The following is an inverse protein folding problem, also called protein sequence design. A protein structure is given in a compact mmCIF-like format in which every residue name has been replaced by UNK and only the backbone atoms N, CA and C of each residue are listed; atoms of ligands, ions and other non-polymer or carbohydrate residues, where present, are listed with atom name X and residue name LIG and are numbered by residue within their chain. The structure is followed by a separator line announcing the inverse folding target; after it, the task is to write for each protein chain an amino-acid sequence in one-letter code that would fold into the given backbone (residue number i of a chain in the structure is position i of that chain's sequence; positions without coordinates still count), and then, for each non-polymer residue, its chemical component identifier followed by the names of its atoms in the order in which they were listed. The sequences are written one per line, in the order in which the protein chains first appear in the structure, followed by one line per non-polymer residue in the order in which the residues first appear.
data_IF_850384267058
#
_entry.id   IF_850384267058
#
_cell.length_a   1.000
_cell.length_b   1.000
_cell.length_c   1.000
_cell.angle_alpha   90.00
_cell.angle_beta   90.00
_cell.angle_gamma   90.00
#
_symmetry.space_group_name_H-M   'P 1'
#
loop_
_entity.id
_entity.type
_entity.pdbx_description
1 polymer ?
#
# COMPACT_ATOMS: atom_id res chain seq x y z
N UNK A 1 32.84 -20.23 21.59
CA UNK A 1 32.05 -19.83 20.55
C UNK A 1 30.57 -19.22 20.92
N UNK A 2 29.79 -18.57 21.29
CA UNK A 2 28.82 -18.20 21.65
C UNK A 2 27.79 -17.40 20.78
N UNK A 3 27.31 -17.86 19.90
CA UNK A 3 25.89 -17.55 19.22
C UNK A 3 25.15 -16.42 19.93
N UNK A 4 25.73 -15.21 20.21
CA UNK A 4 24.30 -14.02 20.78
C UNK A 4 23.45 -14.05 19.76
N UNK A 5 22.41 -14.41 19.46
CA UNK A 5 21.40 -13.80 18.89
C UNK A 5 20.50 -12.80 19.66
N UNK A 6 21.00 -11.84 19.00
CA UNK A 6 20.46 -10.30 19.56
C UNK A 6 19.21 -10.53 18.80
N UNK A 7 17.77 -10.45 19.35
CA UNK A 7 16.62 -10.40 19.59
C UNK A 7 16.29 -8.49 19.31
N UNK A 8 16.23 -8.12 18.18
CA UNK A 8 15.59 -7.18 18.10
C UNK A 8 13.81 -7.04 18.82
N UNK A 9 13.54 -6.41 19.59
CA UNK A 9 12.04 -6.21 19.45
C UNK A 9 11.33 -5.42 19.17
N UNK A 10 10.31 -5.63 18.10
CA UNK A 10 9.14 -4.84 17.28
C UNK A 10 8.53 -3.56 18.70
N UNK A 11 8.59 -2.58 18.45
CA UNK A 11 7.71 -1.55 19.27
C UNK A 11 6.22 -1.12 17.81
N UNK A 12 5.71 -0.77 18.19
CA UNK A 12 4.64 -0.22 17.61
C UNK A 12 3.67 0.85 18.54
N UNK A 13 4.55 2.20 17.67
CA UNK A 13 3.32 3.20 18.35
C UNK A 13 2.56 3.91 17.34
N UNK A 14 1.03 4.00 17.89
CA UNK A 14 -0.22 4.26 17.17
C UNK A 14 -0.56 5.71 17.33
N UNK A 15 -0.03 6.65 16.66
CA UNK A 15 -0.31 8.14 16.61
C UNK A 15 -1.44 7.85 15.90
N UNK A 16 -2.88 8.71 16.62
CA UNK A 16 -4.31 9.21 16.01
C UNK A 16 -4.03 10.60 15.50
N UNK A 17 -3.91 10.48 14.34
CA UNK A 17 -4.64 11.91 13.62
C UNK A 17 -6.16 12.08 13.34
N UNK A 18 -6.58 13.36 13.80
CA UNK A 18 -8.02 13.61 13.65
C UNK A 18 -8.08 14.80 12.55
N UNK A 19 -8.60 14.65 11.80
CA UNK A 19 -8.88 15.96 10.50
C UNK A 19 -9.30 17.07 11.12
N UNK A 20 -8.99 18.58 11.05
CA UNK A 20 -9.49 19.60 11.42
C UNK A 20 -10.54 20.15 9.91
N UNK A 21 -11.63 20.42 10.39
CA UNK A 21 -12.24 21.27 9.40
C UNK A 21 -11.95 22.33 8.20
N UNK A 22 -10.48 22.37 8.14
CA UNK A 22 -10.09 23.74 7.40
C UNK A 22 -8.53 22.72 6.71
N UNK A 23 -8.82 22.05 5.80
CA UNK A 23 -8.22 21.01 4.66
C UNK A 23 -6.38 21.05 5.87
N UNK A 24 -6.02 21.38 6.56
CA UNK A 24 -4.76 21.59 7.36
C UNK A 24 -4.21 20.18 8.21
N UNK A 25 -4.05 19.48 7.73
CA UNK A 25 -3.37 18.33 8.87
C UNK A 25 -2.82 18.85 9.78
N UNK A 26 -3.20 19.13 10.96
CA UNK A 26 -2.76 19.85 12.07
C UNK A 26 -2.69 18.19 12.95
N UNK A 27 -1.12 18.04 12.95
CA UNK A 27 -0.21 16.89 13.31
C UNK A 27 -0.38 17.15 14.99
N UNK A 28 -0.99 16.62 15.85
CA UNK A 28 -0.54 16.96 17.62
C UNK A 28 0.62 15.55 17.59
N UNK A 29 1.71 16.37 17.09
CA UNK A 29 3.36 15.53 17.54
C UNK A 29 3.26 15.24 18.78
N UNK A 30 3.43 14.25 19.19
CA UNK A 30 3.55 13.26 20.23
C UNK A 30 5.61 13.80 20.20
N UNK A 31 6.05 14.50 21.09
CA UNK A 31 7.32 14.86 20.80
C UNK A 31 7.99 13.87 21.72
N UNK A 32 8.88 12.78 20.89
CA UNK A 32 9.62 12.04 21.78
C UNK A 32 10.74 12.25 20.95
N UNK A 33 11.58 12.94 21.69
CA UNK A 33 12.95 12.78 21.68
C UNK A 33 13.94 11.94 21.87
N UNK A 34 14.10 11.07 20.65
CA UNK A 34 14.90 9.57 20.54
C UNK A 34 16.00 10.36 19.85
N UNK A 35 17.64 10.61 20.31
CA UNK A 35 18.78 10.53 19.75
C UNK A 35 18.84 9.21 18.68
N UNK A 36 19.90 9.71 17.66
CA UNK A 36 20.50 9.15 16.93
C UNK A 36 19.50 7.69 16.01
N UNK A 37 20.16 7.61 14.78
CA UNK A 37 19.88 7.13 13.62
C UNK A 37 19.01 5.82 13.62
N UNK A 38 17.38 5.70 13.52
CA UNK A 38 16.83 4.54 13.49
C UNK A 38 16.37 4.98 11.70
N UNK A 39 15.77 3.62 11.05
CA UNK A 39 15.58 3.58 10.24
C UNK A 39 13.96 3.39 10.68
N UNK A 40 13.17 4.52 11.07
CA UNK A 40 11.81 4.14 11.14
C UNK A 40 11.05 3.64 9.67
N UNK A 41 10.13 2.60 9.64
CA UNK A 41 9.67 2.04 8.88
C UNK A 41 8.21 2.99 9.09
N UNK A 42 7.10 3.97 8.26
CA UNK A 42 6.21 4.63 8.72
C UNK A 42 5.17 3.75 7.94
N UNK A 43 4.35 3.38 8.85
CA UNK A 43 3.26 2.38 7.58
C UNK A 43 2.16 3.49 8.21
N UNK A 44 1.15 3.55 6.78
CA UNK A 44 0.05 4.30 7.06
C UNK A 44 -0.92 3.53 6.66
N UNK A 45 -1.82 3.51 7.65
CA UNK A 45 -3.31 2.76 7.57
C UNK A 45 -4.07 4.16 7.05
N UNK A 46 -4.75 4.00 6.07
CA UNK A 46 -6.07 4.37 4.96
C UNK A 46 -7.12 3.33 4.98
N UNK A 47 -8.41 4.24 6.00
CA UNK A 47 -9.67 3.80 5.66
C UNK A 47 -9.86 4.08 4.32
N UNK A 48 -9.96 3.14 3.14
CA UNK A 48 -10.89 3.45 1.91
C UNK A 48 -11.81 2.55 1.56
N UNK A 49 -12.93 2.96 1.14
CA UNK A 49 -13.82 2.01 0.31
C UNK A 49 -13.40 1.69 -0.72
N UNK A 50 -14.02 -0.04 -0.94
CA UNK A 50 -13.25 -0.71 -2.71
C UNK A 50 -14.68 -1.14 -2.46
N UNK A 51 -14.93 -0.60 -3.78
CA UNK A 51 -15.67 -1.34 -4.75
C UNK A 51 -15.43 -3.18 -5.08
N UNK A 52 -16.79 -3.66 -4.22
CA UNK A 52 -17.31 -5.04 -5.03
C UNK A 52 -18.51 -5.65 -5.46
N UNK A 53 -17.99 -6.59 -6.29
CA UNK A 53 -19.49 -6.76 -6.92
C UNK A 53 -19.42 -8.13 -7.05
N UNK A 54 -20.33 -8.97 -6.67
CA UNK A 54 -20.98 -10.41 -6.49
C UNK A 54 -21.65 -10.05 -7.25
N UNK A 55 -21.53 -11.44 -8.07
CA UNK A 55 -22.94 -11.90 -9.01
C UNK A 55 -22.72 -13.35 -9.14
N UNK A 56 -23.90 -13.85 -8.65
CA UNK A 56 -24.34 -15.16 -8.06
C UNK A 56 -25.42 -15.39 -9.91
N UNK A 57 -25.12 -16.38 -10.69
CA UNK A 57 -25.48 -16.80 -11.62
C UNK A 57 -25.94 -18.50 -11.68
N UNK A 58 -27.63 -18.17 -12.07
CA UNK A 58 -28.25 -19.58 -11.97
C UNK A 58 -28.26 -19.65 -13.44
N UNK A 59 -28.17 -20.53 -14.14
CA UNK A 59 -28.70 -21.15 -15.19
C UNK A 59 -30.16 -22.10 -14.63
N UNK A 60 -31.25 -21.72 -15.30
CA UNK A 60 -32.26 -22.21 -15.06
C UNK A 60 -32.26 -23.08 -15.57
N UNK A 61 -31.97 -24.57 -15.02
CA UNK A 61 -31.89 -26.20 -15.51
C UNK A 61 -33.57 -26.19 -16.08
N UNK A 62 -34.11 -24.96 -16.81
CA UNK A 62 -35.54 -25.13 -17.38
C UNK A 62 -35.14 -26.86 -18.22
N UNK A 63 -36.12 -27.81 -17.44
CA UNK A 63 -36.35 -29.24 -18.07
C UNK A 63 -36.81 -28.12 -19.60
N UNK A 64 -37.12 -29.50 -20.05
CA UNK A 64 -37.02 -29.71 -22.04
C UNK A 64 -38.23 -28.34 -22.73
N UNK A 65 -38.57 -27.56 -22.02
CA UNK A 65 -40.04 -26.90 -22.55
C UNK A 65 -40.04 -25.78 -21.47
N UNK A 66 -39.34 -24.82 -22.33
CA UNK A 66 -39.69 -23.01 -21.96
C UNK A 66 -40.73 -22.61 -22.48
N UNK A 67 -42.07 -22.12 -21.89
CA UNK A 67 -42.72 -21.80 -21.93
C UNK A 67 -43.32 -20.11 -21.91
N UNK A 68 -43.38 -19.20 -22.66
CA UNK A 68 -44.02 -18.13 -22.24
C UNK A 68 -44.06 -17.84 -21.07
N UNK A 69 -45.22 -18.77 -20.24
CA UNK A 69 -45.57 -18.90 -18.76
C UNK A 69 -44.83 -19.59 -17.95
N UNK A 70 -43.55 -19.77 -18.30
CA UNK A 70 -42.57 -20.55 -17.16
C UNK A 70 -42.02 -19.37 -16.13
N UNK A 71 -42.20 -19.93 -14.98
CA UNK A 71 -41.49 -18.76 -13.95
C UNK A 71 -40.22 -18.84 -14.06
N UNK A 72 -39.66 -17.35 -14.06
CA UNK A 72 -38.05 -17.48 -14.56
C UNK A 72 -37.55 -17.56 -12.85
N UNK A 73 -36.68 -17.82 -12.58
CA UNK A 73 -35.93 -18.32 -11.34
C UNK A 73 -34.78 -17.54 -11.23
N UNK A 74 -34.28 -17.24 -9.65
CA UNK A 74 -32.74 -16.74 -9.44
C UNK A 74 -32.09 -17.48 -8.47
N UNK A 75 -31.17 -16.60 -8.30
CA UNK A 75 -30.67 -17.01 -6.95
C UNK A 75 -30.68 -15.65 -5.72
N UNK A 76 -31.34 -16.39 -4.93
CA UNK A 76 -31.44 -15.08 -3.71
C UNK A 76 -30.03 -14.80 -3.43
N UNK A 77 -30.11 -13.24 -2.75
CA UNK A 77 -28.51 -12.92 -2.00
C UNK A 77 -27.81 -13.83 -1.13
N UNK A 78 -28.39 -14.70 -0.65
CA UNK A 78 -27.81 -15.84 -0.10
C UNK A 78 -26.72 -16.73 -0.52
N UNK A 79 -27.23 -16.75 -2.30
CA UNK A 79 -26.23 -17.54 -3.02
C UNK A 79 -27.07 -18.84 -3.14
N UNK A 80 -27.50 -19.57 -2.18
CA UNK A 80 -27.93 -20.61 -1.99
C UNK A 80 -29.05 -21.00 -2.82
N UNK A 81 -30.17 -20.08 -2.41
CA UNK A 81 -31.33 -20.42 -2.13
C UNK A 81 -32.26 -19.96 -3.79
N UNK A 82 -33.33 -20.25 -4.05
CA UNK A 82 -33.63 -20.06 -5.34
C UNK A 82 -35.35 -18.99 -5.39
N UNK A 83 -34.97 -17.93 -5.88
CA UNK A 83 -36.41 -17.22 -5.67
C UNK A 83 -36.79 -17.61 -7.18
N UNK A 84 -38.04 -16.60 -7.21
CA UNK A 84 -38.75 -16.84 -8.89
C UNK A 84 -39.40 -15.12 -8.43
N UNK A 85 -38.91 -14.59 -10.41
CA UNK A 85 -39.17 -13.20 -9.95
C UNK A 85 -40.31 -12.91 -10.96
N UNK A 86 -40.52 -13.61 -11.73
CA UNK A 86 -41.94 -13.59 -12.60
C UNK A 86 -42.07 -14.46 -13.69
N UNK A 87 -42.87 -14.37 -14.49
CA UNK A 87 -43.15 -15.35 -15.71
C UNK A 87 -42.41 -14.71 -16.79
N UNK A 88 -41.72 -15.33 -17.85
CA UNK A 88 -41.24 -14.65 -19.22
C UNK A 88 -41.72 -13.95 -19.87
N UNK A 89 -43.56 -14.25 -20.24
CA UNK A 89 -44.19 -13.45 -20.50
C UNK A 89 -43.99 -11.36 -19.81
N UNK A 90 -44.02 -11.62 -18.98
CA UNK A 90 -43.91 -10.85 -17.49
C UNK A 90 -42.50 -9.48 -18.08
N UNK A 91 -41.53 -10.31 -18.18
CA UNK A 91 -40.46 -10.22 -17.91
C UNK A 91 -39.69 -9.16 -19.79
N UNK A 92 -40.91 -10.11 -20.35
CA UNK A 92 -40.41 -9.62 -22.04
C UNK A 92 -41.50 -8.54 -22.09
N UNK A 93 -42.94 -8.45 -21.48
CA UNK A 93 -43.56 -6.98 -21.11
C UNK A 93 -43.05 -6.19 -20.55
N UNK A 94 -42.05 -6.37 -19.62
CA UNK A 94 -40.74 -5.37 -19.07
C UNK A 94 -40.39 -4.43 -19.70
N UNK A 95 -39.65 -5.41 -20.74
CA UNK A 95 -38.57 -4.55 -21.47
C UNK A 95 -39.78 -3.96 -22.81
N UNK A 96 -40.61 -4.58 -23.39
CA UNK A 96 -41.69 -3.63 -24.59
C UNK A 96 -42.13 -2.17 -23.74
N UNK A 97 -42.39 -2.35 -22.19
CA UNK A 97 -42.63 -1.14 -21.57
C UNK A 97 -41.48 -0.29 -21.16
N UNK A 98 -40.28 -0.76 -21.01
CA UNK A 98 -39.11 0.30 -21.39
C UNK A 98 -38.69 0.82 -22.63
N UNK A 99 -39.38 0.98 -23.58
CA UNK A 99 -38.81 1.05 -25.46
C UNK A 99 -38.14 0.19 -26.12
N UNK A 100 -38.40 -1.31 -25.23
CA UNK A 100 -38.16 -2.26 -26.26
C UNK A 100 -39.54 -2.62 -27.49
N UNK A 101 -39.08 -3.02 -28.85
CA UNK A 101 -39.80 -2.86 -29.84
C UNK A 101 -40.29 -4.44 -29.91
N UNK A 102 -41.13 -4.72 -29.93
CA UNK A 102 -42.03 -5.86 -30.61
C UNK A 102 -41.61 -6.46 -32.01
N UNK A 103 -41.05 -5.39 -32.76
CA UNK A 103 -40.11 -5.90 -33.74
C UNK A 103 -38.67 -6.61 -33.47
N UNK A 104 -38.48 -6.58 -32.67
CA UNK A 104 -37.07 -6.64 -32.22
C UNK A 104 -36.73 -8.29 -32.63
N UNK A 105 -35.29 -8.78 -33.19
CA UNK A 105 -35.39 -10.36 -33.08
C UNK A 105 -35.28 -10.76 -31.52
N UNK A 106 -35.53 -12.24 -31.66
CA UNK A 106 -35.42 -12.98 -30.02
C UNK A 106 -33.61 -12.34 -29.48
N UNK A 107 -33.24 -13.53 -30.09
CA UNK A 107 -31.65 -13.02 -30.22
C UNK A 107 -31.22 -11.95 -30.13
N UNK A 108 -31.38 -10.79 -30.58
CA UNK A 108 -31.09 -9.30 -29.99
C UNK A 108 -32.06 -8.90 -28.61
N UNK A 109 -32.72 -9.37 -27.89
CA UNK A 109 -33.00 -8.70 -26.66
C UNK A 109 -32.03 -8.79 -25.42
N UNK A 110 -31.42 -6.83 -25.36
CA UNK A 110 -30.65 -7.03 -24.30
C UNK A 110 -31.17 -7.69 -22.93
N UNK A 111 -30.25 -7.69 -22.34
CA UNK A 111 -30.65 -8.12 -20.96
C UNK A 111 -31.34 -7.27 -20.01
N UNK A 112 -32.49 -7.81 -19.35
CA UNK A 112 -33.38 -7.16 -18.94
C UNK A 112 -33.29 -6.64 -17.12
N UNK A 113 -33.05 -5.95 -16.47
CA UNK A 113 -32.97 -5.59 -15.20
C UNK A 113 -33.85 -5.31 -14.56
N UNK A 114 -33.82 -6.00 -13.27
CA UNK A 114 -35.19 -5.86 -12.50
C UNK A 114 -34.72 -6.04 -10.93
N UNK A 115 -35.54 -5.25 -9.91
CA UNK A 115 -34.53 -5.61 -8.97
C UNK A 115 -35.02 -6.11 -8.15
N UNK A 116 -33.83 -6.90 -7.15
CA UNK A 116 -34.33 -8.22 -6.27
C UNK A 116 -35.78 -7.79 -5.53
N UNK A 117 -36.66 -8.78 -5.56
CA UNK A 117 -37.81 -8.74 -4.93
C UNK A 117 -37.75 -9.16 -3.21
N UNK A 118 -36.38 -9.64 -3.22
CA UNK A 118 -36.35 -9.61 -1.39
C UNK A 118 -36.41 -8.45 -0.80
N UNK A 119 -36.81 -8.67 0.71
CA UNK A 119 -37.41 -7.09 1.49
C UNK A 119 -35.77 -6.57 2.04
N UNK A 120 -35.79 -5.64 1.68
CA UNK A 120 -33.97 -4.76 1.93
C UNK A 120 -32.87 -4.91 0.89
N UNK A 121 -33.44 -5.82 0.13
CA UNK A 121 -32.14 -6.19 -0.86
C UNK A 121 -32.08 -4.87 -1.80
N UNK A 122 -30.30 -4.61 -2.18
CA UNK A 122 -30.16 -3.88 -3.00
C UNK A 122 -29.64 -4.74 -4.00
N UNK A 123 -30.04 -5.49 -4.65
CA UNK A 123 -29.47 -6.31 -5.61
C UNK A 123 -30.24 -6.21 -6.75
N UNK A 124 -29.45 -6.57 -7.75
CA UNK A 124 -30.33 -6.55 -9.38
C UNK A 124 -30.05 -7.79 -10.07
N UNK A 125 -31.02 -8.27 -10.09
CA UNK A 125 -31.26 -9.41 -10.97
C UNK A 125 -31.37 -9.05 -12.80
N UNK A 126 -30.64 -9.55 -13.23
CA UNK A 126 -30.20 -9.24 -14.79
C UNK A 126 -30.53 -10.72 -15.35
N UNK A 127 -31.73 -10.71 -16.35
CA UNK A 127 -32.78 -11.89 -17.39
C UNK A 127 -31.76 -11.93 -18.69
N UNK A 128 -31.01 -12.80 -18.91
CA UNK A 128 -30.22 -13.11 -20.59
C UNK A 128 -30.82 -14.16 -21.25
N UNK A 129 -31.93 -13.37 -22.05
CA UNK A 129 -32.79 -14.36 -23.00
C UNK A 129 -31.86 -15.04 -23.91
N UNK A 130 -31.72 -16.42 -24.15
CA UNK A 130 -31.00 -16.87 -25.27
C UNK A 130 -31.41 -17.39 -25.87
N UNK A 131 -31.02 -17.92 -27.39
CA UNK A 131 -31.98 -19.45 -28.23
C UNK A 131 -30.30 -19.90 -28.92
N UNK A 132 -30.76 -21.01 -28.53
CA UNK A 132 -29.58 -22.42 -29.45
C UNK A 132 -29.82 -22.64 -30.47
N UNK A 133 -31.03 -22.23 -30.94
CA UNK A 133 -31.47 -22.84 -32.58
C UNK A 133 -31.13 -21.68 -33.33
N UNK A 134 -30.70 -21.99 -34.68
CA UNK A 134 -30.44 -20.96 -35.60
C UNK A 134 -31.75 -20.36 -36.39
N UNK A 135 -32.84 -21.23 -36.49
CA UNK A 135 -34.41 -21.05 -36.81
C UNK A 135 -35.10 -19.69 -36.41
N UNK A 136 -34.36 -19.60 -34.91
CA UNK A 136 -35.13 -18.72 -34.06
C UNK A 136 -34.27 -17.22 -34.63
N UNK A 137 -33.58 -16.98 -35.10
CA UNK A 137 -33.28 -15.80 -35.73
C UNK A 137 -33.99 -14.93 -36.26
N UNK A 138 -35.22 -15.61 -37.11
CA UNK A 138 -36.09 -15.25 -38.16
C UNK A 138 -37.46 -14.65 -37.05
N UNK A 139 -37.67 -15.26 -36.11
CA UNK A 139 -38.92 -14.33 -34.66
C UNK A 139 -38.81 -13.84 -34.26
N UNK A 140 -39.42 -12.66 -34.60
CA UNK A 140 -39.72 -11.49 -33.19
C UNK A 140 -40.46 -11.54 -32.08
N UNK A 141 -40.40 -10.85 -30.93
CA UNK A 141 -41.01 -10.45 -29.60
C UNK A 141 -42.63 -10.88 -30.05
N UNK A 142 -42.64 -9.97 -30.90
CA UNK A 142 -44.17 -9.79 -31.23
C UNK A 142 -44.62 -11.88 -31.64
N UNK A 143 -44.12 -12.29 -32.70
CA UNK A 143 -44.38 -14.13 -33.27
C UNK A 143 -44.44 -14.85 -31.44
N UNK A 144 -43.50 -14.43 -30.78
CA UNK A 144 -43.34 -15.29 -29.28
C UNK A 144 -44.62 -14.87 -28.43
N UNK A 145 -44.93 -14.11 -28.32
CA UNK A 145 -45.67 -13.17 -27.42
C UNK A 145 -47.26 -13.96 -27.95
N UNK A 146 -47.56 -14.15 -29.49
CA UNK A 146 -48.69 -14.61 -30.09
C UNK A 146 -48.35 -16.22 -29.88
N UNK A 147 -47.96 -16.66 -29.74
CA UNK A 147 -47.82 -18.38 -28.91
C UNK A 147 -47.46 -18.82 -30.53
N UNK A 148 -46.98 -18.58 -31.54
CA UNK A 148 -46.89 -18.93 -33.10
C UNK A 148 -46.06 -20.04 -32.93
N UNK A 149 -44.67 -20.06 -31.99
CA UNK A 149 -43.93 -20.92 -31.44
C UNK A 149 -44.41 -22.44 -31.29
N UNK A 150 -45.45 -22.76 -30.69
CA UNK A 150 -45.81 -23.98 -30.12
C UNK A 150 -47.27 -25.06 -31.24
N UNK A 151 -47.43 -23.88 -32.58
CA UNK A 151 -47.77 -24.23 -33.26
C UNK A 151 -47.11 -24.82 -34.85
N UNK A 152 -45.91 -24.60 -34.89
CA UNK A 152 -45.10 -24.34 -36.09
C UNK A 152 -44.29 -25.27 -36.56
N UNK A 153 -43.52 -25.81 -35.34
CA UNK A 153 -42.26 -26.95 -35.31
C UNK A 153 -42.19 -27.52 -33.74
N UNK A 154 -42.75 -29.36 -34.01
CA UNK A 154 -42.06 -29.72 -33.11
C UNK A 154 -40.50 -29.35 -33.10
N UNK A 155 -40.05 -29.04 -32.37
CA UNK A 155 -38.41 -28.31 -32.11
C UNK A 155 -38.03 -29.32 -31.15
N UNK A 156 -36.90 -30.47 -31.37
CA UNK A 156 -36.47 -31.64 -30.82
C UNK A 156 -35.82 -30.94 -29.54
N UNK A 157 -35.93 -29.72 -29.15
CA UNK A 157 -35.03 -29.18 -27.59
C UNK A 157 -35.57 -27.91 -27.40
N UNK A 158 -35.22 -27.43 -26.09
CA UNK A 158 -35.52 -26.31 -25.56
C UNK A 158 -34.89 -25.13 -26.70
N UNK A 159 -35.27 -24.77 -27.06
CA UNK A 159 -34.55 -23.55 -28.11
C UNK A 159 -34.22 -22.12 -26.94
N UNK A 160 -35.37 -21.91 -26.56
CA UNK A 160 -35.75 -20.71 -25.84
C UNK A 160 -34.98 -21.26 -24.10
N UNK A 161 -34.08 -20.41 -23.84
CA UNK A 161 -33.80 -20.54 -22.24
C UNK A 161 -33.44 -19.20 -21.57
N UNK A 162 -33.52 -18.62 -20.51
CA UNK A 162 -34.08 -17.90 -19.77
C UNK A 162 -32.22 -18.25 -18.52
N UNK A 163 -31.23 -17.25 -18.73
CA UNK A 163 -30.04 -17.04 -17.65
C UNK A 163 -30.36 -16.14 -16.40
N UNK A 164 -30.20 -15.85 -15.36
CA UNK A 164 -30.55 -15.02 -14.35
C UNK A 164 -29.12 -15.02 -13.79
N UNK A 165 -28.90 -13.74 -13.54
CA UNK A 165 -27.97 -13.67 -12.55
C UNK A 165 -28.38 -12.61 -11.49
N UNK A 166 -28.25 -12.96 -10.70
CA UNK A 166 -28.25 -11.76 -9.21
C UNK A 166 -27.01 -11.18 -8.72
N UNK A 167 -26.78 -9.49 -9.02
CA UNK A 167 -25.92 -8.87 -8.98
C UNK A 167 -25.80 -7.65 -7.39
N UNK A 168 -25.16 -8.17 -6.65
CA UNK A 168 -25.00 -6.98 -5.65
C UNK A 168 -23.33 -6.40 -5.59
N UNK A 169 -23.74 -5.07 -5.64
CA UNK A 169 -22.66 -3.82 -6.03
C UNK A 169 -22.53 -3.47 -4.29
N UNK A 170 -21.23 -3.46 -3.84
CA UNK A 170 -21.19 -2.76 -1.83
C UNK A 170 -19.61 -1.86 -2.37
N UNK A 171 -19.72 -1.38 -1.47
CA UNK A 171 -18.59 -0.82 -0.98
C UNK A 171 -18.02 -1.40 0.42
N UNK A 172 -17.02 -2.34 0.47
CA UNK A 172 -16.58 -2.59 1.51
C UNK A 172 -15.24 -2.03 2.36
N UNK A 173 -15.26 -1.50 3.67
CA UNK A 173 -13.86 -1.24 4.26
C UNK A 173 -12.95 -1.48 3.94
N UNK A 174 -11.91 -1.33 3.59
CA UNK A 174 -10.29 -1.88 3.08
C UNK A 174 -9.63 -1.27 3.68
N UNK A 175 -8.50 -1.69 4.00
CA UNK A 175 -7.33 -1.20 5.00
C UNK A 175 -6.53 -1.42 3.94
N UNK A 176 -5.82 -0.13 3.34
CA UNK A 176 -4.80 -0.35 3.04
C UNK A 176 -3.35 0.14 3.50
N UNK A 177 -2.35 -0.85 3.14
CA UNK A 177 -0.95 0.19 3.87
C UNK A 177 -0.07 0.45 3.14
N UNK A 178 0.36 1.40 3.46
CA UNK A 178 1.96 1.98 2.54
C UNK A 178 2.96 1.30 2.76
N UNK A 179 3.78 1.13 2.90
CA UNK A 179 4.72 0.55 3.01
C UNK A 179 6.08 0.82 2.10
N UNK A 180 7.06 1.22 2.78
CA UNK A 180 8.40 1.44 2.20
C UNK A 180 9.05 0.03 1.82
N UNK A 181 9.18 -0.59 0.55
CA UNK A 181 9.58 -1.38 -0.14
C UNK A 181 11.01 -1.06 -1.35
N UNK A 182 12.49 -1.14 -0.63
CA UNK A 182 13.11 -1.29 -1.69
C UNK A 182 13.60 0.10 -1.91
N UNK A 183 13.09 1.37 -0.55
CA UNK A 183 13.03 2.74 -1.18
C UNK A 183 11.87 3.11 -1.80
N UNK A 184 10.89 2.59 -2.28
CA UNK A 184 9.76 3.18 -2.76
C UNK A 184 8.85 2.65 -2.02
N UNK A 185 7.62 3.66 -1.92
CA UNK A 185 6.43 3.17 -1.23
C UNK A 185 5.58 2.53 -1.88
N UNK A 186 5.01 1.60 -1.41
CA UNK A 186 3.77 0.50 -2.25
C UNK A 186 3.03 0.72 -1.29
N UNK A 187 1.52 0.73 -2.24
CA UNK A 187 0.62 0.40 -1.72
C UNK A 187 0.39 -0.55 -1.14
N UNK A 188 0.25 -1.59 -0.09
CA UNK A 188 -1.05 -2.73 -0.23
C UNK A 188 -2.11 -2.39 0.11
N UNK A 189 -2.72 -3.29 -0.72
CA UNK A 189 -4.36 -3.38 -0.33
C UNK A 189 -4.90 -4.83 0.21
N UNK A 190 -5.13 -4.51 1.41
CA UNK A 190 -5.65 -5.75 2.07
C UNK A 190 -6.38 -6.89 1.65
N UNK A 191 -5.66 -8.29 1.77
CA UNK A 191 -7.00 -8.94 1.05
C UNK A 191 -8.40 -8.78 1.56
N UNK A 192 -9.22 -8.83 0.83
CA UNK A 192 -10.69 -9.14 0.52
C UNK A 192 -11.09 -9.81 1.56
N UNK A 193 -11.65 -9.79 2.80
CA UNK A 193 -12.29 -10.80 3.62
C UNK A 193 -12.74 -12.24 2.86
N UNK A 194 -12.22 -13.57 3.04
CA UNK A 194 -12.63 -14.17 2.18
C UNK A 194 -14.48 -14.63 2.71
N UNK A 195 -15.15 -13.97 1.68
CA UNK A 195 -16.83 -13.94 2.04
C UNK A 195 -17.13 -15.42 1.92
N UNK A 196 -17.57 -16.25 2.53
CA UNK A 196 -18.67 -17.06 2.76
C UNK A 196 -19.70 -16.33 1.68
N UNK A 197 -21.13 -16.80 1.14
CA UNK A 197 -21.86 -17.00 0.29
C UNK A 197 -23.08 -15.28 0.34
N UNK A 198 -22.80 -14.70 1.97
CA UNK A 198 -23.25 -13.56 1.90
C UNK A 198 -22.44 -11.90 2.17
N UNK A 199 -23.25 -11.04 1.47
CA UNK A 199 -22.56 -9.68 1.85
C UNK A 199 -21.55 -9.40 3.27
N UNK A 200 -20.71 -8.39 3.25
CA UNK A 200 -20.27 -8.80 4.95
C UNK A 200 -20.88 -7.39 5.69
N UNK A 201 -21.08 -7.65 7.31
CA UNK A 201 -22.07 -6.93 7.73
C UNK A 201 -21.71 -5.39 7.58
N UNK A 202 -20.51 -5.20 7.26
CA UNK A 202 -20.43 -3.58 7.13
C UNK A 202 -20.18 -2.93 5.81
N UNK A 203 -20.15 -4.02 4.94
CA UNK A 203 -20.97 -3.20 3.50
C UNK A 203 -22.06 -2.82 3.20
N UNK A 204 -21.64 -1.21 2.40
CA UNK A 204 -23.01 -0.26 1.71
C UNK A 204 -23.37 -0.51 0.60
N UNK A 205 -24.53 -0.91 0.33
CA UNK A 205 -24.84 -1.36 -0.88
C UNK A 205 -24.95 -0.31 -2.02
N UNK A 206 -24.71 -0.63 -2.76
CA UNK A 206 -24.79 0.77 -4.23
C UNK A 206 -25.91 0.44 -5.08
N UNK A 207 -26.66 0.93 -5.28
CA UNK A 207 -27.86 1.18 -5.91
C UNK A 207 -27.48 1.67 -7.19
N UNK A 208 -27.64 1.13 -8.45
CA UNK A 208 -27.73 1.32 -9.87
C UNK A 208 -28.64 0.95 -10.65
N UNK A 209 -29.30 2.06 -11.31
CA UNK A 209 -30.07 2.17 -12.58
C UNK A 209 -29.47 1.64 -13.75
N UNK A 210 -29.35 0.14 -13.72
CA UNK A 210 -28.35 -0.69 -15.13
C UNK A 210 -29.13 -0.46 -16.03
N UNK A 211 -30.26 -0.38 -16.35
CA UNK A 211 -31.01 0.28 -17.70
C UNK A 211 -30.57 1.31 -18.02
N UNK A 212 -30.32 2.40 -17.38
CA UNK A 212 -29.58 3.99 -17.63
C UNK A 212 -27.94 3.27 -18.59
N UNK A 213 -27.44 2.32 -18.17
CA UNK A 213 -25.85 1.97 -18.75
C UNK A 213 -26.38 1.49 -19.97
N UNK A 214 -26.04 2.49 -21.07
CA UNK A 214 -26.29 2.25 -22.44
C UNK A 214 -25.45 1.27 -22.72
N UNK A 215 -24.10 0.52 -22.05
CA UNK A 215 -22.99 -0.75 -22.37
C UNK A 215 -23.68 -1.81 -22.17
N UNK A 216 -24.36 -1.54 -20.57
CA UNK A 216 -24.92 -3.48 -20.51
C UNK A 216 -25.97 -3.74 -20.73
N UNK A 217 -26.99 -2.51 -21.77
CA UNK A 217 -28.77 -2.72 -22.29
C UNK A 217 -28.44 -3.02 -23.71
N UNK A 218 -27.10 -3.58 -23.87
CA UNK A 218 -26.56 -3.96 -25.70
C UNK A 218 -26.97 -5.67 -25.98
N UNK A 219 -28.08 -6.11 -27.04
CA UNK A 219 -27.88 -6.86 -27.46
C UNK A 219 -26.41 -7.88 -27.48
N UNK A 220 -24.69 -7.08 -27.86
CA UNK A 220 -23.87 -7.39 -28.40
C UNK A 220 -23.48 -8.16 -26.76
N UNK A 221 -23.81 -7.27 -25.69
CA UNK A 221 -23.20 -7.43 -23.70
C UNK A 221 -24.01 -8.90 -24.40
N UNK A 222 -25.54 -8.99 -23.53
CA UNK A 222 -26.08 -10.29 -23.48
C UNK A 222 -25.40 -11.19 -24.29
N UNK A 223 -24.90 -11.05 -25.62
CA UNK A 223 -24.62 -12.38 -26.58
C UNK A 223 -22.86 -12.71 -26.47
N UNK A 224 -22.08 -11.57 -25.48
CA UNK A 224 -20.69 -11.95 -24.65
C UNK A 224 -20.95 -12.53 -23.93
N UNK A 225 -21.59 -12.27 -22.72
CA UNK A 225 -22.21 -13.08 -21.68
C UNK A 225 -22.93 -14.19 -21.72
N UNK A 226 -23.57 -14.61 -22.88
CA UNK A 226 -23.70 -16.24 -23.29
C UNK A 226 -22.72 -16.93 -24.10
N UNK A 227 -22.15 -16.63 -24.61
CA UNK A 227 -21.79 -17.31 -25.05
C UNK A 227 -20.37 -18.78 -24.37
N UNK A 228 -19.77 -18.33 -23.42
CA UNK A 228 -18.79 -19.37 -22.78
C UNK A 228 -19.13 -19.56 -21.42
N UNK A 229 -20.07 -20.14 -21.19
CA UNK A 229 -21.28 -20.29 -20.01
C UNK A 229 -20.79 -20.92 -18.38
N UNK A 230 -19.22 -21.47 -18.78
CA UNK A 230 -19.04 -21.91 -17.40
C UNK A 230 -18.19 -21.25 -16.31
N UNK A 231 -18.01 -20.02 -17.18
CA UNK A 231 -17.02 -18.89 -15.87
C UNK A 231 -17.86 -17.58 -15.75
N UNK A 232 -18.81 -17.24 -16.02
CA UNK A 232 -19.14 -16.28 -16.50
C UNK A 232 -19.97 -15.19 -15.23
N UNK A 233 -19.77 -15.75 -14.00
CA UNK A 233 -20.23 -15.03 -12.51
C UNK A 233 -18.93 -14.03 -12.33
N UNK A 234 -18.03 -14.74 -12.73
CA UNK A 234 -16.94 -13.85 -12.68
C UNK A 234 -17.06 -12.78 -13.46
N UNK A 235 -16.90 -13.42 -15.20
CA UNK A 235 -16.76 -12.01 -16.61
C UNK A 235 -18.39 -10.95 -16.18
N UNK A 236 -19.22 -10.99 -15.81
CA UNK A 236 -20.13 -10.27 -15.20
C UNK A 236 -19.86 -9.33 -14.07
N UNK A 237 -19.07 -9.88 -13.18
CA UNK A 237 -18.61 -9.23 -12.10
C UNK A 237 -17.51 -8.77 -12.33
N UNK A 238 -16.66 -8.74 -13.36
CA UNK A 238 -15.05 -7.74 -14.00
C UNK A 238 -16.07 -7.11 -14.91
N UNK A 239 -17.03 -7.15 -15.33
CA UNK A 239 -17.75 -5.63 -16.55
C UNK A 239 -18.34 -4.97 -15.54
N UNK A 240 -19.07 -5.67 -14.88
CA UNK A 240 -19.72 -4.55 -13.71
C UNK A 240 -19.14 -3.59 -12.52
N UNK A 241 -18.07 -4.68 -12.26
CA UNK A 241 -17.26 -3.90 -11.76
C UNK A 241 -16.18 -2.67 -12.39
N UNK A 242 -15.89 -3.12 -13.94
CA UNK A 242 -15.10 -1.67 -14.56
C UNK A 242 -16.14 -0.91 -14.49
N UNK A 243 -17.66 -0.89 -15.30
CA UNK A 243 -18.88 -0.03 -14.57
C UNK A 243 -19.28 1.01 -13.82
N UNK A 244 -18.61 0.01 -12.56
CA UNK A 244 -18.43 1.01 -11.35
C UNK A 244 -17.50 1.69 -10.98
N UNK A 245 -16.74 1.21 -10.92
CA UNK A 245 -14.98 1.94 -11.52
C UNK A 245 -15.33 3.10 -11.90
N UNK A 246 -15.69 3.52 -13.13
CA UNK A 246 -15.95 4.52 -14.16
C UNK A 246 -16.79 5.36 -13.27
N UNK A 247 -17.93 5.14 -12.56
CA UNK A 247 -19.17 6.15 -12.19
C UNK A 247 -18.10 7.27 -11.44
N UNK A 248 -18.24 8.11 -11.63
CA UNK A 248 -17.14 9.48 -11.05
C UNK A 248 -17.93 9.55 -9.74
N UNK A 249 -17.46 9.50 -7.96
CA UNK A 249 -17.75 9.82 -7.14
C UNK A 249 -17.90 11.42 -6.58
N UNK A 250 -17.79 12.12 -7.79
CA UNK A 250 -17.75 13.54 -8.06
C UNK A 250 -19.27 13.99 -8.21
N UNK A 251 -20.48 13.53 -8.70
CA UNK A 251 -21.71 14.39 -7.96
C UNK A 251 -22.12 14.00 -6.26
N UNK A 252 -21.11 12.99 -5.43
CA UNK A 252 -21.49 12.85 -4.18
C UNK A 252 -20.58 14.34 -3.38
N UNK A 253 -20.21 14.70 -4.12
CA UNK A 253 -19.11 15.88 -3.54
C UNK A 253 -19.68 17.15 -3.61
N UNK A 254 -21.00 17.02 -4.38
CA UNK A 254 -21.37 18.36 -5.02
C UNK A 254 -22.65 18.47 -3.93
N UNK A 255 -23.38 18.07 -3.60
CA UNK A 255 -24.57 17.82 -2.53
C UNK A 255 -24.23 17.96 -1.30
N UNK A 256 -23.15 17.49 -0.50
CA UNK A 256 -22.23 17.82 0.30
C UNK A 256 -21.84 19.04 0.89
N UNK A 257 -22.07 20.03 0.04
CA UNK A 257 -22.00 21.68 0.60
C UNK A 257 -23.26 22.23 1.33
N UNK A 258 -24.21 21.44 1.92
CA UNK A 258 -24.58 21.50 3.41
C UNK A 258 -25.19 20.70 4.37
N UNK A 259 -24.00 21.36 5.46
CA UNK A 259 -24.21 20.61 6.81
C UNK A 259 -24.35 19.39 6.75
N UNK A 260 -23.66 18.58 6.36
CA UNK A 260 -24.06 16.88 6.46
C UNK A 260 -22.74 16.32 7.33
N UNK A 261 -22.51 15.16 8.02
CA UNK A 261 -21.36 14.85 8.58
C UNK A 261 -20.96 14.31 7.69
N UNK A 262 -19.33 14.71 7.21
CA UNK A 262 -18.31 14.73 6.62
C UNK A 262 -18.25 12.93 6.44
N UNK A 263 -17.49 12.03 5.73
CA UNK A 263 -16.92 11.33 5.76
C UNK A 263 -15.54 11.42 6.90
N UNK A 264 -15.26 11.21 8.40
CA UNK A 264 -14.31 11.30 9.08
C UNK A 264 -12.98 10.20 8.27
N UNK A 265 -12.05 10.24 7.08
CA UNK A 265 -11.36 9.51 7.88
C UNK A 265 -9.64 9.31 8.62
N UNK A 266 -9.83 8.55 9.50
CA UNK A 266 -8.91 7.96 10.58
C UNK A 266 -7.83 7.37 9.80
N UNK A 267 -6.69 8.30 9.55
CA UNK A 267 -5.94 7.57 9.50
C UNK A 267 -5.08 7.47 10.43
N UNK A 268 -4.80 6.44 10.90
CA UNK A 268 -3.53 6.04 11.65
C UNK A 268 -2.27 5.82 11.48
N UNK A 269 -1.37 6.69 11.73
CA UNK A 269 0.21 6.09 11.56
C UNK A 269 0.70 5.32 12.75
N UNK A 270 1.53 4.65 11.90
CA UNK A 270 2.01 3.47 12.87
C UNK A 270 3.85 3.79 12.58
N UNK A 271 4.61 4.51 13.35
CA UNK A 271 5.73 4.25 13.37
C UNK A 271 6.49 2.75 13.77
N UNK A 272 7.01 1.95 12.51
CA UNK A 272 7.74 0.85 13.45
C UNK A 272 9.13 1.32 13.71
N UNK A 273 9.54 1.76 14.94
CA UNK A 273 11.45 2.07 15.30
C UNK A 273 12.09 0.53 16.30
N UNK A 274 13.26 0.50 15.70
CA UNK A 274 14.01 -0.41 16.36
C UNK A 274 14.74 0.25 18.00
N UNK A 275 13.55 0.22 18.82
CA UNK A 275 13.92 0.50 20.28
C UNK A 275 14.95 -0.81 20.98
N UNK A 276 16.32 -0.04 21.78
CA UNK A 276 16.64 -0.75 22.68
C UNK A 276 15.82 -0.88 24.10
N UNK A 277 15.72 -2.17 23.75
CA UNK A 277 14.19 -2.26 25.61
C UNK A 277 15.52 -2.24 26.54
N UNK A 278 15.40 -1.08 27.42
CA UNK A 278 16.03 -1.10 28.67
C UNK A 278 16.03 -2.22 29.78
N UNK A 279 14.65 -3.16 29.52
CA UNK A 279 14.36 -4.48 30.38
C UNK A 279 15.00 -5.70 29.94
N UNK A 280 15.90 -5.95 28.68
CA UNK A 280 16.94 -7.02 28.47
C UNK A 280 17.72 -6.87 29.85
N UNK A 281 18.17 -7.92 30.09
CA UNK A 281 18.90 -8.34 31.25
C UNK A 281 20.57 -8.24 30.75
N UNK A 282 21.10 -7.74 29.40
CA UNK A 282 21.75 -7.99 28.88
C UNK A 282 22.11 -6.50 28.52
N UNK A 283 21.21 -5.64 28.09
CA UNK A 283 21.07 -4.37 28.17
C UNK A 283 21.33 -3.38 29.56
N UNK A 284 20.93 -4.01 30.97
CA UNK A 284 21.11 -3.51 32.26
C UNK A 284 22.47 -3.61 32.60
N UNK A 285 22.99 -5.51 32.42
CA UNK A 285 24.31 -5.06 32.42
C UNK A 285 25.83 -4.52 31.50
N UNK A 286 25.34 -4.67 30.34
CA UNK A 286 26.28 -3.48 29.97
C UNK A 286 26.50 -1.99 30.57
N UNK A 287 25.07 -1.62 30.78
CA UNK A 287 25.03 -0.27 31.37
C UNK A 287 25.31 -0.28 32.85
N UNK A 288 25.60 -1.27 33.72
CA UNK A 288 25.81 -1.09 34.76
C UNK A 288 27.57 -1.35 34.93
N UNK A 289 28.12 -1.72 33.45
CA UNK A 289 29.64 -2.04 33.27
C UNK A 289 30.07 -0.91 32.50
N UNK A 290 29.46 0.07 31.82
CA UNK A 290 30.04 1.27 31.17
C UNK A 290 29.64 2.53 32.44
N UNK A 291 28.67 2.39 33.50
CA UNK A 291 29.11 3.07 34.82
C UNK A 291 29.57 2.49 35.88
N UNK A 292 30.14 1.49 35.74
CA UNK A 292 31.06 1.23 36.88
C UNK A 292 32.56 2.07 35.95
N UNK A 293 32.68 1.65 35.31
CA UNK A 293 33.90 3.05 34.14
C UNK A 293 33.91 4.13 34.73
N UNK A 294 32.63 4.62 34.04
CA UNK A 294 32.99 6.04 34.32
C UNK A 294 32.89 6.62 35.53
N UNK A 295 32.70 5.49 36.50
CA UNK A 295 32.99 6.18 38.13
C UNK A 295 34.14 5.63 38.64
N UNK A 296 34.49 4.65 38.23
CA UNK A 296 36.32 4.42 38.38
C UNK A 296 37.29 5.79 37.12
N UNK A 297 37.14 6.02 36.21
CA UNK A 297 37.60 7.08 35.59
C UNK A 297 37.51 7.98 36.29
N UNK A 298 36.45 8.74 36.51
CA UNK A 298 36.09 9.90 37.33
C UNK A 298 36.80 10.11 38.83
N UNK A 299 37.08 8.94 39.31
CA UNK A 299 37.28 8.74 40.95
C UNK A 299 39.07 8.58 40.86
N UNK A 300 39.57 7.93 39.29
CA UNK A 300 41.26 8.15 38.88
C UNK A 300 41.61 9.92 38.46
N UNK A 301 40.41 10.02 37.74
CA UNK A 301 40.76 11.69 37.78
C UNK A 301 40.81 12.67 38.53
N UNK A 302 39.95 12.49 39.79
CA UNK A 302 39.79 13.29 40.87
C UNK A 302 41.15 12.96 41.87
N UNK A 303 41.66 11.80 41.94
CA UNK A 303 42.60 10.82 42.51
C UNK A 303 43.85 11.57 41.83
N UNK A 304 44.23 12.15 40.62
CA UNK A 304 45.32 12.31 40.15
C UNK A 304 45.24 13.82 40.28
N UNK A 305 43.99 14.86 40.61
CA UNK A 305 43.97 15.96 40.46
C UNK A 305 44.37 16.56 41.79
N UNK A 306 43.93 15.72 42.76
CA UNK A 306 44.14 16.10 45.04
C UNK A 306 45.90 15.61 44.89
N UNK A 307 46.33 14.77 44.54
CA UNK A 307 47.39 14.00 45.18
C UNK A 307 48.68 14.91 43.83
N UNK A 308 48.45 15.77 43.38
CA UNK A 308 49.31 16.48 42.38
C UNK A 308 50.20 15.47 41.54
N UNK A 309 49.97 14.30 41.64
CA UNK A 309 50.92 13.79 40.96
C UNK A 309 50.49 13.19 39.51
N UNK A 310 50.90 14.29 38.47
CA UNK A 310 50.66 13.83 37.14
C UNK A 310 51.44 12.74 36.76
N UNK A 311 50.46 11.81 36.22
CA UNK A 311 51.57 10.75 35.74
C UNK A 311 52.71 10.80 34.12
N UNK A 312 53.48 10.62 34.54
CA UNK A 312 54.27 10.96 33.38
C UNK A 312 54.78 10.15 32.04
N UNK A 313 53.39 9.33 32.13
CA UNK A 313 52.87 9.22 30.79
C UNK A 313 52.39 10.21 29.53
N UNK A 314 52.30 11.53 30.26
CA UNK A 314 51.94 12.22 29.77
C UNK A 314 52.68 13.82 29.92
N UNK A 315 54.32 13.56 30.11
CA UNK A 315 55.12 14.63 30.63
C UNK A 315 55.59 15.62 29.52
N UNK A 316 55.07 15.53 28.53
CA UNK A 316 55.20 16.42 27.28
C UNK A 316 53.94 16.74 26.94
N UNK A 317 53.40 18.00 26.66
CA UNK A 317 52.40 18.39 26.27
C UNK A 317 52.58 18.58 24.70
N UNK A 318 54.08 18.60 24.60
CA UNK A 318 55.27 18.77 23.00
C UNK A 318 55.11 17.37 22.47
N UNK A 319 54.53 15.85 23.05
CA UNK A 319 54.58 14.72 22.64
C UNK A 319 52.46 15.05 21.56
N UNK A 320 52.00 15.47 22.29
CA UNK A 320 50.66 15.27 21.76
C UNK A 320 50.56 16.76 20.70
N UNK A 321 51.40 17.85 20.75
CA UNK A 321 51.50 18.74 19.52
C UNK A 321 52.25 17.95 18.34
N UNK A 322 53.55 17.17 18.88
CA UNK A 322 54.44 16.55 17.90
C UNK A 322 53.26 15.15 17.06
N UNK A 323 52.46 14.41 17.65
CA UNK A 323 51.52 13.62 17.16
C UNK A 323 50.22 14.69 16.01
N UNK A 324 50.34 15.50 16.80
CA UNK A 324 48.86 16.50 15.90
C UNK A 324 49.60 17.09 14.61
N UNK A 325 50.94 17.41 14.86
CA UNK A 325 51.68 17.89 13.79
C UNK A 325 51.93 16.80 12.49
N UNK A 326 50.99 17.30 11.63
CA UNK A 326 50.94 16.28 10.17
C UNK A 326 52.34 16.38 9.33
N UNK A 327 53.31 16.43 10.11
CA UNK A 327 54.68 16.68 9.16
C UNK A 327 55.02 15.21 8.34
N UNK A 328 55.50 15.34 7.08
CA UNK A 328 56.07 14.53 6.38
C UNK A 328 57.50 13.83 7.16
N UNK A 329 57.24 12.31 7.46
CA UNK A 329 58.11 12.21 8.09
C UNK A 329 59.89 12.46 7.36
N UNK A 330 60.63 12.96 8.39
CA UNK A 330 62.07 13.40 8.20
C UNK A 330 63.03 11.27 7.79
N UNK A 331 63.70 11.71 7.07
CA UNK A 331 64.43 10.69 6.74
C UNK A 331 65.76 10.43 8.04
N UNK A 332 66.15 11.32 8.80
CA UNK A 332 66.92 11.36 9.81
C UNK A 332 66.51 10.80 11.24
N UNK A 333 64.92 10.67 10.99
CA UNK A 333 64.23 10.30 12.36
C UNK A 333 63.56 8.75 12.16
N UNK A 334 64.60 8.74 11.25
CA UNK A 334 63.55 7.01 10.90
C UNK A 334 63.22 6.03 11.72
N UNK A 335 63.60 6.14 12.94
CA UNK A 335 62.92 5.29 13.80
C UNK A 335 62.29 5.79 15.31
N UNK A 336 61.95 7.58 15.18
CA UNK A 336 61.37 7.89 16.72
C UNK A 336 60.14 7.82 16.42
N UNK A 337 59.31 7.18 17.10
CA UNK A 337 57.77 6.77 17.18
C UNK A 337 57.61 7.47 18.75
N UNK A 338 56.48 7.74 18.92
CA UNK A 338 55.91 8.47 20.23
C UNK A 338 56.99 7.88 21.33
N UNK A 339 57.15 8.20 21.99
CA UNK A 339 58.23 8.17 23.30
C UNK A 339 59.75 8.37 23.28
N UNK A 340 59.94 9.70 22.99
CA UNK A 340 61.02 10.73 23.11
C UNK A 340 61.30 11.21 24.39
N UNK A 341 61.95 10.19 24.95
CA UNK A 341 62.63 10.71 26.30
C UNK A 341 64.02 10.67 25.89
N UNK A 342 64.69 11.36 25.25
CA UNK A 342 65.83 12.18 25.25
C UNK A 342 66.10 13.93 24.82
N UNK A 343 66.54 14.45 25.13
CA UNK A 343 66.52 15.64 25.41
C UNK A 343 67.34 16.51 24.38
N UNK A 344 68.11 15.78 23.64
CA UNK A 344 69.06 15.69 22.71
C UNK A 344 68.23 16.01 20.94
N UNK A 345 67.23 15.14 20.94
CA UNK A 345 66.33 15.38 20.30
C UNK A 345 65.53 16.66 20.27
N UNK A 346 65.29 17.47 21.19
CA UNK A 346 64.44 18.60 21.40
C UNK A 346 65.01 19.66 21.20
N UNK A 347 66.58 19.55 21.40
CA UNK A 347 67.69 20.31 20.97
C UNK A 347 67.84 20.59 19.44
N UNK A 348 67.61 19.54 18.60
CA UNK A 348 67.56 19.47 17.37
C UNK A 348 67.27 21.22 16.77
N UNK A 349 67.28 22.26 16.05
CA UNK A 349 66.90 23.25 15.16
C UNK A 349 65.84 22.66 14.23
N UNK A 350 64.83 23.25 14.39
CA UNK A 350 63.59 23.16 13.58
C UNK A 350 63.29 24.03 12.81
N UNK A 351 63.18 24.85 11.51
CA UNK A 351 62.76 25.94 10.96
C UNK A 351 61.17 25.37 10.15
N UNK A 352 60.66 26.27 10.43
CA UNK A 352 59.34 26.23 9.42
C UNK A 352 59.78 26.30 8.10
N UNK A 353 59.51 25.69 7.24
CA UNK A 353 58.90 26.51 5.59
C UNK A 353 57.93 25.92 4.87
N UNK A 354 57.81 26.63 3.70
CA UNK A 354 56.58 26.47 2.68
C UNK A 354 57.08 25.65 1.62
N UNK A 355 56.14 24.71 1.64
CA UNK A 355 56.44 23.23 0.55
C UNK A 355 56.08 24.12 -0.34
N UNK A 356 56.25 23.39 -2.19
CA UNK A 356 55.78 23.69 -3.36
C UNK A 356 54.78 23.46 -3.34
N UNK A 357 53.75 22.73 -2.35
CA UNK A 357 52.25 22.68 -2.47
C UNK A 357 51.50 24.02 -1.91
N UNK A 358 52.34 24.67 -1.14
CA UNK A 358 52.18 25.99 -0.47
C UNK A 358 51.40 25.50 1.05
N UNK A 359 52.04 24.24 1.95
CA UNK A 359 51.87 23.52 2.93
C UNK A 359 52.95 24.31 3.47
N UNK A 360 52.69 24.46 4.86
CA UNK A 360 54.01 24.15 6.23
C UNK A 360 54.25 23.15 6.53
N UNK A 361 55.39 22.99 6.62
CA UNK A 361 56.15 22.10 7.25
C UNK A 361 57.32 21.73 7.87
N UNK A 362 57.42 21.16 8.82
CA UNK A 362 59.11 21.69 10.00
C UNK A 362 60.10 20.51 9.25
N UNK A 363 60.87 21.45 9.17
CA UNK A 363 62.38 20.98 8.48
C UNK A 363 63.15 21.27 9.55
N UNK A 364 64.07 19.27 10.08
CA UNK A 364 65.36 19.80 10.79
C UNK A 364 66.41 20.26 9.77
N UNK A 365 67.31 21.08 10.43
CA UNK A 365 68.78 21.60 9.87
C UNK A 365 69.47 20.12 8.96
N UNK A 366 69.49 18.94 9.62
CA UNK A 366 70.11 18.12 9.56
C UNK A 366 69.73 16.74 8.37
N UNK A 367 68.39 16.96 7.92
CA UNK A 367 68.32 16.14 6.82
C UNK A 367 68.39 16.64 5.42
N UNK A 368 69.18 15.34 5.11
CA UNK A 368 69.78 15.68 3.71
C UNK A 368 68.70 15.86 2.53
N UNK A 369 67.58 15.13 2.50
CA UNK A 369 66.50 15.81 1.91
C UNK A 369 66.17 16.89 1.85
N UNK A 370 66.29 17.88 2.08
CA UNK A 370 66.24 19.54 2.52
C UNK A 370 66.92 19.97 1.33
N UNK A 371 67.86 19.60 0.89
CA UNK A 371 68.93 20.47 -0.17
C UNK A 371 68.45 19.65 -1.67
N UNK A 372 67.62 18.79 -1.60
CA UNK A 372 66.82 18.40 -2.56
C UNK A 372 65.70 19.42 -3.17
N UNK A 373 64.96 19.26 -1.72
CA UNK A 373 63.37 20.04 -2.18
C UNK A 373 63.43 21.91 -2.20
N UNK A 374 62.80 22.12 -3.25
CA UNK A 374 62.58 23.45 -2.95
C UNK A 374 61.57 24.18 -2.07
N UNK A 375 62.24 24.42 -1.14
CA UNK A 375 61.68 24.81 0.35
C UNK A 375 61.80 26.30 0.06
N UNK A 376 60.49 26.83 0.34
CA UNK A 376 61.33 28.65 0.39
C UNK A 376 60.96 29.07 1.65
N UNK A 377 61.31 30.17 2.12
CA UNK A 377 61.04 30.98 3.78
C UNK A 377 59.84 31.74 4.05
N UNK A 378 59.21 31.21 5.20
CA UNK A 378 57.32 31.48 5.42
C UNK A 378 57.73 33.34 5.19
N UNK A 379 57.03 33.92 4.42
CA UNK A 379 56.29 35.41 4.21
C UNK A 379 55.92 35.46 5.22
N UNK A 380 56.02 36.26 5.96
CA UNK A 380 55.38 37.54 7.15
C UNK A 380 53.79 37.99 6.39
N UNK A 381 52.93 37.75 7.08
CA UNK A 381 51.34 38.11 6.92
C UNK A 381 50.70 37.56 5.63
N UNK A 382 51.12 36.64 5.03
CA UNK A 382 50.62 35.38 4.07
C UNK A 382 50.04 34.20 4.74
N UNK A 383 48.84 33.87 4.37
CA UNK A 383 48.04 32.26 4.61
C UNK A 383 48.73 31.45 3.55
N UNK A 384 49.31 30.38 4.14
CA UNK A 384 49.76 29.63 3.80
C UNK A 384 48.74 27.85 3.44
#
# INVERSE_FOLDING_TARGET
MVHLTSRALLYIMTEKEVPNGQGNFLVRSANATIPTQLSAQVLYQIPVMKDGVTAHCLNADNTRQTTLDTPVTYSLDDGASIGTISSLRNLIQHFLDHGGSRDTPVNAIPPVWVASPEPGSSSVVGSFIQNNCASLERYVILDLLLNKFNQSTPLSGPCLYTKTCTVAAFWEPSQHELAAEGGSWVVRTGSLSNLDHGLPKTARPISADLDSITGLNTPSFGAMISKDFQSDSTRLAVALATVFSEIPWREQIQSASGNEQYTVIEIALTRLGYGYETSSTSTRLSLIVIMAYCIFAVGYITYMLSSGHTSTAWNSATEIIVLALQSKRSEHLRHVSAGINSIETYQEPVGIRVSDRNDLELVFERDQSNQLRKLRRVGLNKAY
#
